data_IF_862759728469
#
_entry.id   IF_862759728469
#
_cell.length_a   1.000
_cell.length_b   1.000
_cell.length_c   1.000
_cell.angle_alpha   90.00
_cell.angle_beta   90.00
_cell.angle_gamma   90.00
#
_symmetry.space_group_name_H-M   'P 1'
#
loop_
_entity.id
_entity.type
_entity.pdbx_description
1 polymer ?
#
# COMPACT_ATOMS: atom_id res chain seq x y z
N UNK A 1 -0.47 29.92 21.35
CA UNK A 1 -0.63 28.55 21.21
C UNK A 1 -0.25 27.61 20.06
N UNK A 2 0.75 26.65 19.96
CA UNK A 2 1.31 25.71 18.42
C UNK A 2 0.15 24.86 18.62
N UNK A 3 -0.37 24.92 17.07
CA UNK A 3 -1.60 23.52 16.76
C UNK A 3 -0.08 22.63 15.96
N UNK A 4 0.23 21.30 16.50
CA UNK A 4 0.62 20.31 15.70
C UNK A 4 0.34 20.53 14.52
N UNK A 5 1.29 20.24 14.06
CA UNK A 5 1.31 20.34 11.91
C UNK A 5 1.21 18.76 12.15
N UNK A 6 0.18 18.22 11.38
CA UNK A 6 0.07 16.57 10.90
C UNK A 6 0.80 17.12 9.72
N UNK A 7 1.37 15.64 9.69
CA UNK A 7 2.24 15.20 8.52
C UNK A 7 1.88 13.84 8.29
N UNK A 8 2.35 13.24 7.01
CA UNK A 8 1.93 11.61 6.58
C UNK A 8 3.06 11.42 6.13
N UNK A 9 3.58 10.29 6.16
CA UNK A 9 4.48 9.20 4.87
C UNK A 9 3.28 9.21 3.86
N UNK A 10 4.22 9.48 2.90
CA UNK A 10 2.89 9.61 1.23
C UNK A 10 4.23 9.02 -0.05
N UNK A 11 3.32 8.70 -0.80
CA UNK A 11 4.28 8.00 -1.46
C UNK A 11 2.93 8.87 -3.65
N UNK A 12 3.96 8.87 -4.02
CA UNK A 12 3.26 9.85 -5.53
C UNK A 12 3.13 8.53 -6.52
N UNK A 13 2.08 7.82 -6.81
CA UNK A 13 1.82 6.75 -7.85
C UNK A 13 1.91 7.51 -9.74
N UNK A 14 3.03 7.67 -9.81
CA UNK A 14 3.32 8.41 -11.45
C UNK A 14 2.14 7.89 -12.61
N UNK A 15 1.68 6.49 -12.41
CA UNK A 15 0.89 6.25 -13.33
C UNK A 15 -0.79 6.48 -13.04
N UNK A 16 -1.20 6.99 -12.27
CA UNK A 16 -2.46 8.09 -11.31
C UNK A 16 -2.11 9.52 -11.66
N UNK A 17 -0.64 10.04 -11.21
CA UNK A 17 -0.87 11.59 -11.03
C UNK A 17 -0.87 11.70 -9.21
N UNK A 18 -1.34 10.95 -8.53
CA UNK A 18 -1.92 10.91 -7.29
C UNK A 18 -0.90 10.70 -6.05
N UNK A 19 -1.56 11.50 -5.05
CA UNK A 19 -0.67 10.79 -4.21
C UNK A 19 -1.70 9.71 -2.59
N UNK A 20 -0.96 8.53 -2.83
CA UNK A 20 -1.62 7.89 -1.35
C UNK A 20 -0.55 8.04 -0.21
N UNK A 21 -1.54 7.70 0.85
CA UNK A 21 -0.66 8.08 2.25
C UNK A 21 -0.51 6.22 2.98
N UNK A 22 0.06 6.42 3.38
CA UNK A 22 1.46 5.11 3.87
C UNK A 22 0.61 5.07 5.26
N UNK A 23 -0.85 4.13 5.72
CA UNK A 23 -1.43 4.62 6.63
C UNK A 23 -0.91 3.65 8.36
N UNK A 24 -0.80 2.58 7.54
CA UNK A 24 0.00 1.46 8.87
C UNK A 24 1.04 0.49 7.51
N UNK A 25 2.16 0.11 8.10
CA UNK A 25 2.77 -0.70 8.27
C UNK A 25 2.68 -2.19 8.97
N UNK A 26 2.05 -3.10 8.61
CA UNK A 26 1.55 -4.42 8.96
C UNK A 26 2.91 -5.00 9.64
N UNK A 27 2.91 -5.70 11.15
CA UNK A 27 3.88 -6.99 11.62
C UNK A 27 2.78 -7.53 12.27
N UNK A 28 3.76 -8.76 13.16
CA UNK A 28 3.49 -9.57 14.11
C UNK A 28 2.48 -9.17 15.41
N UNK A 29 1.18 -9.10 15.12
CA UNK A 29 0.57 -8.36 16.16
C UNK A 29 -1.02 -9.58 16.53
N UNK A 30 -1.08 -9.46 18.09
CA UNK A 30 -2.36 -9.94 18.37
C UNK A 30 -3.46 -9.11 18.00
N UNK A 31 -3.35 -7.85 17.78
CA UNK A 31 -4.43 -7.13 17.02
C UNK A 31 -4.53 -7.45 15.55
N UNK A 32 -5.38 -7.71 15.61
CA UNK A 32 -6.16 -8.38 13.97
C UNK A 32 -6.21 -7.35 12.91
N UNK A 33 -5.84 -5.37 12.87
CA UNK A 33 -6.32 -4.24 12.37
C UNK A 33 -4.47 -4.38 12.10
N UNK A 34 -3.41 -4.37 12.73
CA UNK A 34 -2.00 -4.80 12.51
C UNK A 34 -1.49 -5.67 11.99
N UNK A 35 -2.42 -6.82 12.30
CA UNK A 35 -1.70 -8.23 12.18
C UNK A 35 -1.22 -8.30 10.55
N UNK A 36 -0.23 -9.09 10.04
CA UNK A 36 0.49 -9.36 8.78
C UNK A 36 -0.41 -10.68 8.47
N UNK A 37 -0.36 -11.28 9.00
CA UNK A 37 -1.24 -12.97 9.19
C UNK A 37 -2.69 -12.53 8.70
N UNK A 38 -3.29 -11.89 9.55
CA UNK A 38 -4.73 -11.96 9.61
C UNK A 38 -5.10 -10.87 8.24
N UNK A 39 -4.12 -9.96 8.08
CA UNK A 39 -4.71 -9.32 6.50
C UNK A 39 -4.45 -10.94 5.42
N UNK A 40 -3.10 -10.91 5.16
CA UNK A 40 -2.92 -12.05 4.58
C UNK A 40 -3.64 -13.40 4.42
N UNK A 41 -4.37 -13.56 5.39
CA UNK A 41 -5.04 -14.70 5.46
C UNK A 41 -6.57 -14.61 4.47
N UNK A 42 -6.89 -13.02 5.20
CA UNK A 42 -8.08 -12.52 4.47
C UNK A 42 -7.92 -12.47 2.69
N UNK A 43 -7.01 -11.70 2.59
CA UNK A 43 -7.09 -11.28 0.85
C UNK A 43 -6.10 -12.31 0.28
N UNK A 44 -5.84 -13.89 0.87
CA UNK A 44 -5.10 -14.47 -0.10
C UNK A 44 -5.55 -15.91 -1.45
N UNK A 45 -6.92 -15.24 -1.17
CA UNK A 45 -7.57 -15.77 -2.42
C UNK A 45 -7.27 -14.56 -3.94
N UNK A 46 -7.37 -13.60 -3.51
CA UNK A 46 -7.45 -12.31 -4.70
C UNK A 46 -6.19 -12.00 -4.35
N UNK A 47 -5.17 -12.31 -4.12
CA UNK A 47 -3.71 -12.38 -4.48
C UNK A 47 -2.55 -13.07 -5.02
N UNK A 48 -1.93 -12.81 -6.16
CA UNK A 48 -1.10 -13.84 -7.01
C UNK A 48 -0.13 -14.20 -5.68
N UNK A 49 0.26 -15.95 -6.67
CA UNK A 49 1.27 -16.52 -5.68
C UNK A 49 2.78 -15.95 -5.37
N UNK A 50 2.96 -16.52 -4.21
CA UNK A 50 4.54 -15.59 -3.64
C UNK A 50 4.22 -14.35 -3.61
N UNK A 51 2.64 -13.53 -2.70
CA UNK A 51 2.52 -12.19 -2.71
C UNK A 51 2.06 -12.19 -1.12
N UNK A 52 1.93 -11.02 -0.51
CA UNK A 52 1.50 -10.57 0.59
C UNK A 52 1.24 -8.78 0.83
N UNK A 53 0.03 -8.50 1.61
CA UNK A 53 0.03 -7.85 2.37
C UNK A 53 0.92 -7.01 2.99
N UNK A 54 1.40 -5.92 3.33
CA UNK A 54 2.36 -5.18 4.19
C UNK A 54 2.00 -3.95 4.83
N UNK A 55 1.18 -2.98 4.01
CA UNK A 55 0.59 -1.88 4.33
C UNK A 55 -0.62 -1.83 3.71
N UNK A 56 -1.55 -0.90 4.84
CA UNK A 56 -2.78 -0.12 4.41
C UNK A 56 -2.62 1.45 4.58
N UNK A 57 -3.41 1.77 3.63
CA UNK A 57 -3.99 3.17 3.36
C UNK A 57 -5.36 3.56 4.05
N UNK A 58 -5.56 4.87 4.10
CA UNK A 58 -6.92 5.08 5.18
C UNK A 58 -7.98 4.95 4.51
N UNK A 59 -8.13 5.18 3.44
CA UNK A 59 -9.08 5.15 2.63
C UNK A 59 -9.73 3.72 1.88
N UNK A 60 -8.93 2.33 2.52
CA UNK A 60 -8.74 0.99 1.95
C UNK A 60 -8.56 0.40 1.01
N UNK A 61 -6.95 1.37 0.66
CA UNK A 61 -6.07 0.83 -0.10
C UNK A 61 -5.46 -0.09 0.74
N UNK A 62 -4.32 -0.93 -0.19
CA UNK A 62 -3.25 -2.30 0.15
C UNK A 62 -1.73 -1.60 -0.39
N UNK A 63 -1.00 -1.92 0.31
CA UNK A 63 0.20 -2.16 -0.26
C UNK A 63 0.48 -3.65 -0.71
N UNK A 64 1.23 -4.16 -1.22
CA UNK A 64 1.08 -5.18 -1.76
C UNK A 64 2.71 -5.64 -2.09
N UNK A 65 3.49 -6.70 -1.85
CA UNK A 65 4.68 -7.10 -2.51
C UNK A 65 4.44 -8.57 -3.10
N UNK A 66 5.18 -8.48 -4.25
CA UNK A 66 5.13 -9.90 -4.97
C UNK A 66 6.35 -9.97 -4.76
N UNK A 67 7.11 -11.06 -4.09
CA UNK A 67 8.76 -11.36 -3.95
C UNK A 67 9.37 -12.16 -4.86
N UNK A 68 8.64 -12.94 -5.75
CA UNK A 68 8.85 -13.55 -7.04
C UNK A 68 8.69 -14.11 -8.31
N UNK A 69 9.09 -14.11 -9.38
CA UNK A 69 8.48 -13.99 -10.72
C UNK A 69 8.87 -12.57 -11.25
N UNK A 70 8.34 -12.48 -12.41
CA UNK A 70 8.34 -11.77 -13.34
C UNK A 70 7.47 -10.10 -13.27
N UNK A 71 6.62 -10.67 -12.39
CA UNK A 71 5.84 -9.58 -11.43
C UNK A 71 6.41 -9.10 -10.66
N UNK A 72 7.75 -9.50 -10.18
CA UNK A 72 8.19 -9.14 -8.55
C UNK A 72 8.10 -7.24 -8.46
N UNK A 73 7.73 -6.87 -7.20
CA UNK A 73 7.70 -5.49 -7.00
C UNK A 73 6.59 -5.26 -5.42
N UNK A 74 6.64 -3.76 -5.41
CA UNK A 74 6.09 -3.39 -4.55
C UNK A 74 4.56 -2.59 -5.25
N UNK A 75 3.65 -3.04 -5.06
CA UNK A 75 2.37 -2.65 -5.93
C UNK A 75 1.36 -1.74 -4.99
N UNK A 76 0.52 -1.17 -5.14
CA UNK A 76 -0.40 -0.35 -4.49
C UNK A 76 -1.58 -0.45 -4.78
N UNK A 77 -2.88 -1.60 -4.61
CA UNK A 77 -3.77 -1.78 -4.83
C UNK A 77 -4.91 -1.25 -4.42
N UNK A 78 -5.84 -0.08 -5.00
CA UNK A 78 -6.93 0.51 -4.74
C UNK A 78 -8.09 -0.41 -4.42
N UNK A 79 -8.39 -1.29 -3.89
CA UNK A 79 -8.84 -2.57 -3.26
C UNK A 79 -10.44 -1.77 -3.29
N UNK A 80 -10.38 -0.97 -2.75
CA UNK A 80 -11.87 -0.13 -2.59
C UNK A 80 -11.92 0.90 -3.77
N UNK A 81 -11.54 1.35 -4.88
CA UNK A 81 -12.09 2.06 -5.88
C UNK A 81 -12.04 3.65 -5.45
N UNK A 82 -10.50 4.19 -4.61
CA UNK A 82 -10.71 5.70 -4.36
C UNK A 82 -10.54 6.29 -5.54
N UNK A 83 -9.70 5.94 -6.19
CA UNK A 83 -9.22 7.03 -7.55
C UNK A 83 -10.52 6.83 -8.74
N UNK A 84 -11.17 7.89 -9.26
CA UNK A 84 -12.10 7.67 -10.38
C UNK A 84 -10.87 6.81 -11.65
N UNK A 85 -10.03 6.98 -11.85
CA UNK A 85 -9.16 6.10 -13.04
C UNK A 85 -9.29 4.47 -12.10
N UNK A 86 -8.92 3.87 -11.22
CA UNK A 86 -9.55 2.72 -10.80
C UNK A 86 -10.97 2.12 -11.73
N UNK A 87 -10.20 0.63 -11.92
CA UNK A 87 -11.53 -0.18 -12.52
C UNK A 87 -11.62 -1.60 -11.89
N UNK A 88 -12.52 -2.41 -12.19
CA UNK A 88 -12.65 -3.56 -11.27
C UNK A 88 -11.54 -4.82 -12.43
N UNK A 89 -11.15 -4.29 -13.81
CA UNK A 89 -9.71 -4.44 -14.41
C UNK A 89 -8.71 -4.34 -14.17
N UNK A 90 -8.35 -2.51 -13.74
CA UNK A 90 -7.24 -1.70 -13.43
C UNK A 90 -7.08 -1.40 -12.35
N UNK A 91 -7.13 -1.36 -11.44
CA UNK A 91 -6.66 -1.18 -9.78
C UNK A 91 -5.50 -1.80 -9.30
N UNK A 92 -4.39 -1.95 -9.87
CA UNK A 92 -2.88 -2.64 -9.19
C UNK A 92 -1.84 -1.23 -10.04
N UNK A 93 -1.51 -0.53 -9.24
CA UNK A 93 -0.34 0.51 -9.63
C UNK A 93 0.87 0.15 -8.76
N UNK A 94 2.12 -0.40 -9.79
CA UNK A 94 3.07 -0.57 -9.32
C UNK A 94 3.91 1.22 -8.75
N UNK A 95 5.01 0.28 -7.33
CA UNK A 95 5.60 1.61 -6.86
C UNK A 95 7.11 1.74 -6.97
N UNK A 96 7.23 0.18 -6.83
CA UNK A 96 9.15 0.09 -6.78
C UNK A 96 9.35 -1.20 -6.96
N UNK A 97 10.77 -1.50 -7.47
CA UNK A 97 11.40 -2.62 -7.90
C UNK A 97 11.33 -3.70 -6.43
N UNK A 98 11.61 -3.36 -5.13
CA UNK A 98 12.10 -3.94 -4.08
C UNK A 98 11.82 -2.82 -2.63
N UNK A 99 11.81 -2.98 -1.96
CA UNK A 99 11.24 -2.40 -0.50
C UNK A 99 12.62 -1.54 -0.20
N UNK A 100 13.50 -1.66 -0.49
CA UNK A 100 14.45 -0.66 -0.22
C UNK A 100 14.12 0.49 -0.80
N UNK A 101 13.51 0.24 -2.27
CA UNK A 101 13.52 1.33 -3.52
C UNK A 101 11.93 1.92 -2.85
N UNK A 102 11.02 1.48 -2.14
CA UNK A 102 9.95 2.25 -1.70
C UNK A 102 10.08 2.79 -0.56
N UNK A 103 11.36 2.38 0.53
CA UNK A 103 11.32 3.39 1.63
C UNK A 103 12.35 4.60 1.12
N UNK A 104 12.89 4.55 0.40
CA UNK A 104 13.43 5.50 -0.57
C UNK A 104 12.81 6.96 -1.44
N UNK A 105 11.70 5.92 -1.42
CA UNK A 105 10.53 7.06 -2.19
C UNK A 105 9.62 7.15 -1.68
N UNK A 106 9.43 7.02 -0.17
CA UNK A 106 8.44 7.58 0.58
C UNK A 106 8.83 9.33 1.07
N UNK A 107 7.55 9.89 1.24
CA UNK A 107 8.18 11.71 1.14
C UNK A 107 7.50 12.12 2.58
N UNK A 108 7.31 12.72 3.30
CA UNK A 108 6.63 13.71 3.79
C UNK A 108 5.70 14.35 3.55
N UNK A 109 4.53 14.57 3.15
CA UNK A 109 3.14 15.60 2.83
C UNK A 109 2.55 16.14 4.07
N UNK A 110 1.90 16.98 3.73
CA UNK A 110 0.97 17.66 4.48
C UNK A 110 -0.46 17.18 3.98
N UNK A 111 -1.40 17.10 4.88
CA UNK A 111 -2.68 16.68 4.37
C UNK A 111 -3.23 17.50 2.95
#
# INVERSE_FOLDING_TARGET
MGIPKEQYLSFFIDDLNEKVILGTMLGISENKNFSLTDWNSEYQIELPYDSFVFGTEYGGGLFVMIVSGEDRGIYFWDHTFIFDQSSVDSNVYFLADNFTNFIEKLYISEP
#
